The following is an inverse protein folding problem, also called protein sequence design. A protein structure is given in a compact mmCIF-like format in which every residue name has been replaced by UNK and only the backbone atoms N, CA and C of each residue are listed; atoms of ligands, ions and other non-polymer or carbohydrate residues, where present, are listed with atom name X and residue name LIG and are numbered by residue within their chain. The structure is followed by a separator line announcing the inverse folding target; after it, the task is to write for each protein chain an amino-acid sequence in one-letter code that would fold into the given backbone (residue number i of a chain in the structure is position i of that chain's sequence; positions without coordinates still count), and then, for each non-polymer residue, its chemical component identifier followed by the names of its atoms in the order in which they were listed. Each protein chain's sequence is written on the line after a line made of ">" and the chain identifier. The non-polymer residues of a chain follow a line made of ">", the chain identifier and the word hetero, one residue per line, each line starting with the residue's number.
data_IF_936494434148
#
_entry.id   IF_936494434148
#
_cell.length_a   1.000
_cell.length_b   1.000
_cell.length_c   1.000
_cell.angle_alpha   90.00
_cell.angle_beta   90.00
_cell.angle_gamma   90.00
#
_symmetry.space_group_name_H-M   'P 1'
#
loop_
_entity.id
_entity.type
_entity.pdbx_description
1 polymer ?
#
# COMPACT_ATOMS: atom_id res chain seq x y z
N UNK A 1 -17.24 35.84 51.31
CA UNK A 1 -15.48 35.81 51.19
C UNK A 1 -14.82 34.86 51.07
N UNK A 2 -15.39 33.49 51.59
CA UNK A 2 -14.66 32.11 51.71
C UNK A 2 -15.40 31.44 50.41
N UNK A 3 -16.78 31.64 49.80
CA UNK A 3 -17.33 30.78 48.88
C UNK A 3 -17.04 31.40 48.00
N UNK A 4 -16.43 32.90 47.68
CA UNK A 4 -16.11 33.25 46.16
C UNK A 4 -14.54 32.92 46.01
N UNK A 5 -13.98 32.49 46.72
CA UNK A 5 -12.48 31.73 46.94
C UNK A 5 -12.76 30.60 46.45
N UNK A 6 -13.29 29.59 46.91
CA UNK A 6 -13.75 28.52 46.38
C UNK A 6 -14.12 28.28 45.12
N UNK A 7 -15.07 29.24 44.61
CA UNK A 7 -15.78 29.34 43.54
C UNK A 7 -14.20 30.29 42.33
N UNK A 8 -13.70 30.49 42.39
CA UNK A 8 -12.71 30.77 41.16
C UNK A 8 -11.44 29.96 41.14
N UNK A 9 -11.12 29.44 42.48
CA UNK A 9 -10.25 27.89 42.57
C UNK A 9 -10.93 27.08 41.37
N UNK A 10 -12.42 26.66 41.64
CA UNK A 10 -13.13 25.50 40.95
C UNK A 10 -12.94 25.80 39.00
N UNK A 11 -13.60 27.11 38.95
CA UNK A 11 -13.53 27.56 37.70
C UNK A 11 -12.11 27.95 37.04
N UNK A 12 -11.11 28.19 37.54
CA UNK A 12 -9.75 28.41 37.12
C UNK A 12 -9.25 26.86 36.81
N UNK A 13 -9.65 25.72 37.90
CA UNK A 13 -9.10 24.26 37.86
C UNK A 13 -9.94 23.58 36.28
N UNK A 14 -11.08 24.13 35.88
CA UNK A 14 -12.35 23.89 34.81
C UNK A 14 -11.85 24.31 33.72
N UNK A 15 -11.19 25.32 33.62
CA UNK A 15 -10.49 25.93 32.41
C UNK A 15 -9.35 25.39 32.00
N UNK A 16 -8.73 24.89 32.97
CA UNK A 16 -7.22 24.11 32.48
C UNK A 16 -7.22 23.23 32.35
N UNK A 17 -8.57 22.17 32.62
CA UNK A 17 -8.43 20.23 32.41
C UNK A 17 -9.44 20.89 30.34
N UNK A 18 -9.76 22.21 30.28
CA UNK A 18 -10.38 22.29 28.85
C UNK A 18 -9.08 22.63 27.93
N UNK A 19 -8.66 23.80 28.40
CA UNK A 19 -6.90 23.93 28.15
C UNK A 19 -6.01 22.42 27.33
N UNK A 20 -6.06 21.84 28.27
CA UNK A 20 -5.40 20.71 28.44
C UNK A 20 -5.55 19.42 27.25
N UNK A 21 -7.39 19.41 27.31
CA UNK A 21 -7.98 18.48 26.23
C UNK A 21 -7.98 19.12 24.49
N UNK A 22 -7.98 20.70 24.49
CA UNK A 22 -7.99 21.47 23.75
C UNK A 22 -6.47 21.43 22.68
N UNK A 23 -5.37 21.29 23.76
CA UNK A 23 -3.98 20.86 23.11
C UNK A 23 -3.39 19.52 23.23
N UNK A 24 -4.57 18.99 23.41
CA UNK A 24 -4.28 17.39 23.22
C UNK A 24 -4.82 16.87 21.68
N UNK A 25 -5.93 17.53 21.39
CA UNK A 25 -6.99 17.43 20.23
C UNK A 25 -5.91 17.70 18.91
N UNK A 26 -5.26 19.24 19.66
CA UNK A 26 -4.37 19.90 18.54
C UNK A 26 -3.25 19.31 18.11
N UNK A 27 -2.76 18.93 18.92
CA UNK A 27 -1.55 17.52 18.84
C UNK A 27 -2.11 16.87 17.65
N UNK A 28 -2.91 15.89 18.13
CA UNK A 28 -3.48 14.69 17.65
C UNK A 28 -3.84 15.45 15.89
N UNK A 29 -4.24 16.33 15.35
CA UNK A 29 -4.38 16.97 14.18
C UNK A 29 -3.59 17.14 13.08
N UNK A 30 -2.30 17.63 14.04
CA UNK A 30 -1.30 17.93 13.20
C UNK A 30 -0.68 16.64 12.55
N UNK A 31 -0.70 15.36 12.90
CA UNK A 31 0.01 14.04 12.67
C UNK A 31 -0.66 13.80 11.79
N UNK A 32 -2.05 13.52 10.93
CA UNK A 32 -2.31 13.35 10.20
C UNK A 32 -2.04 14.06 8.41
N UNK A 33 -1.20 15.11 8.41
CA UNK A 33 -0.97 15.96 7.47
C UNK A 33 0.08 15.48 6.95
N UNK A 34 1.28 14.31 7.22
CA UNK A 34 2.12 13.62 6.69
C UNK A 34 2.18 12.34 5.83
N UNK A 35 0.70 11.96 5.90
CA UNK A 35 0.52 10.49 5.40
C UNK A 35 -0.10 10.35 4.16
N UNK A 36 0.99 9.56 3.41
CA UNK A 36 0.07 9.48 1.76
C UNK A 36 -0.45 8.37 2.21
N UNK A 37 -1.63 8.76 1.21
CA UNK A 37 -2.61 7.54 0.80
C UNK A 37 -2.27 6.80 0.00
N UNK A 38 -1.97 5.58 -0.55
CA UNK A 38 -1.66 4.49 -1.63
C UNK A 38 -2.88 3.92 -1.76
N UNK A 39 -3.15 3.74 -2.87
CA UNK A 39 -4.42 2.79 -3.51
C UNK A 39 -3.47 1.46 -4.11
N UNK A 40 -3.36 0.34 -3.43
CA UNK A 40 -2.98 -0.94 -3.88
C UNK A 40 -4.50 -1.58 -4.81
N UNK A 41 -3.95 -2.00 -6.15
CA UNK A 41 -5.18 -2.39 -7.28
C UNK A 41 -4.61 -4.02 -7.21
N UNK A 42 -5.29 -4.83 -6.57
CA UNK A 42 -4.95 -6.53 -6.39
C UNK A 42 -6.62 -7.11 -7.61
N UNK A 43 -6.10 -7.20 -8.83
CA UNK A 43 -7.84 -7.23 -9.91
C UNK A 43 -8.77 -6.69 -9.49
N UNK A 44 -9.79 -7.51 -8.98
CA UNK A 44 -10.90 -6.36 -8.45
C UNK A 44 -10.95 -6.38 -6.77
N UNK A 45 -10.09 -6.13 -6.64
CA UNK A 45 -9.25 -5.61 -5.03
C UNK A 45 -8.72 -4.32 -5.35
N UNK A 46 -9.47 -3.27 -4.25
CA UNK A 46 -8.89 -2.10 -3.95
C UNK A 46 -8.78 -1.70 -2.37
N UNK A 47 -7.09 -1.18 -2.19
CA UNK A 47 -7.22 -1.49 -0.75
C UNK A 47 -5.85 -0.18 -0.43
N UNK A 48 -6.53 0.31 0.62
CA UNK A 48 -5.81 1.96 0.66
C UNK A 48 -5.29 1.71 1.99
N UNK A 49 -3.85 1.88 1.77
CA UNK A 49 -2.70 1.88 2.76
C UNK A 49 -2.31 3.21 3.16
N UNK A 50 -2.38 3.25 4.27
CA UNK A 50 -1.30 5.72 5.04
C UNK A 50 0.23 4.78 4.79
N UNK A 51 0.63 5.77 4.32
CA UNK A 51 2.27 5.43 4.19
C UNK A 51 2.97 6.52 4.78
N UNK A 52 3.95 6.12 5.41
CA UNK A 52 5.01 7.40 5.57
C UNK A 52 6.01 7.12 5.44
N UNK A 53 7.11 8.08 4.58
CA UNK A 53 8.58 7.42 3.68
C UNK A 53 8.61 6.11 3.54
N UNK A 54 7.66 5.41 3.27
CA UNK A 54 7.52 4.01 2.62
C UNK A 54 8.24 3.87 0.85
N UNK A 55 8.54 2.39 0.71
CA UNK A 55 8.25 2.27 -0.76
C UNK A 55 7.09 1.03 -1.22
N UNK A 56 7.57 0.78 -2.20
CA UNK A 56 6.36 0.46 -2.68
C UNK A 56 5.96 -1.16 -2.00
N UNK A 57 7.40 -1.90 -1.55
CA UNK A 57 7.29 -3.11 -0.92
C UNK A 57 6.62 -2.89 0.50
N UNK A 58 7.10 -1.67 1.29
CA UNK A 58 6.42 -1.98 2.85
C UNK A 58 5.36 -1.31 2.74
N UNK A 59 4.66 -0.89 1.49
CA UNK A 59 3.44 -0.43 1.41
C UNK A 59 2.46 -1.96 1.38
N UNK A 60 2.95 -2.81 0.25
CA UNK A 60 2.38 -4.39 0.37
C UNK A 60 1.92 -4.62 1.28
N UNK A 61 3.48 -4.74 2.10
CA UNK A 61 4.11 -5.48 3.86
C UNK A 61 2.65 -4.66 4.81
N UNK A 62 2.43 -3.70 5.05
CA UNK A 62 1.47 -3.14 5.32
C UNK A 62 0.16 -3.42 4.87
N UNK A 63 -0.63 -3.33 3.62
CA UNK A 63 -1.53 -4.08 3.20
C UNK A 63 -1.56 -5.41 3.84
N UNK A 64 -0.33 -6.09 4.31
CA UNK A 64 -1.01 -7.33 4.48
C UNK A 64 -1.27 -8.69 3.36
N UNK A 65 -0.50 -7.69 1.71
CA UNK A 65 -0.54 -8.44 0.76
C UNK A 65 0.89 -9.17 0.60
N UNK A 66 0.50 -10.70 -0.14
CA UNK A 66 1.97 -11.35 -0.35
C UNK A 66 2.05 -11.53 -1.68
N UNK A 67 3.09 -11.27 -2.50
CA UNK A 67 3.46 -11.76 -3.63
C UNK A 67 3.56 -13.22 -3.74
N UNK A 68 2.80 -13.67 -4.80
CA UNK A 68 3.71 -15.00 -5.99
C UNK A 68 4.80 -14.74 -6.38
N UNK A 69 5.67 -15.72 -6.88
CA UNK A 69 6.90 -15.64 -7.50
C UNK A 69 7.28 -15.04 -8.92
N UNK A 70 5.75 -14.99 -9.59
CA UNK A 70 5.77 -14.83 -10.87
C UNK A 70 4.91 -13.50 -10.97
N UNK A 71 3.95 -12.83 -9.77
CA UNK A 71 3.49 -11.52 -9.82
C UNK A 71 4.43 -10.46 -10.51
N UNK A 72 3.51 -9.60 -10.76
CA UNK A 72 4.55 -8.53 -11.00
C UNK A 72 3.92 -7.07 -10.11
N UNK A 73 4.63 -6.34 -9.92
CA UNK A 73 4.06 -4.79 -9.03
C UNK A 73 4.51 -3.57 -9.98
N UNK A 74 3.83 -2.95 -10.29
CA UNK A 74 3.61 -1.41 -11.16
C UNK A 74 3.52 -0.68 -9.86
N UNK A 75 4.26 0.64 -9.52
CA UNK A 75 5.28 0.71 -9.80
C UNK A 75 6.56 -0.45 -8.91
N UNK A 76 8.01 -0.67 -9.44
CA UNK A 76 8.58 -1.52 -8.88
C UNK A 76 8.78 -1.46 -7.70
N UNK A 77 9.06 -2.66 -6.70
CA UNK A 77 8.86 -2.91 -5.11
C UNK A 77 9.67 -1.82 -4.34
N UNK A 78 10.86 -1.06 -4.91
CA UNK A 78 11.84 -0.22 -4.53
C UNK A 78 11.74 1.10 -4.96
N UNK A 79 10.39 0.95 -5.48
CA UNK A 79 10.34 2.60 -5.91
C UNK A 79 9.85 3.46 -4.90
N UNK A 80 10.11 4.51 -4.53
CA UNK A 80 9.17 5.78 -3.67
C UNK A 80 7.92 5.61 -3.70
N UNK A 81 6.97 5.61 -2.86
CA UNK A 81 5.75 6.01 -2.68
C UNK A 81 5.37 7.27 -2.55
N UNK A 82 4.18 7.85 -3.45
CA UNK A 82 4.10 9.59 -3.73
C UNK A 82 2.72 9.46 -3.20
N UNK A 83 2.10 10.69 -2.65
CA UNK A 83 0.28 10.72 -1.87
C UNK A 83 -0.28 10.53 -3.57
N UNK A 84 -1.50 9.88 -3.12
CA UNK A 84 -2.23 9.33 -4.25
C UNK A 84 -1.91 8.52 -5.40
N UNK A 85 -0.81 7.95 -5.15
CA UNK A 85 0.35 6.73 -5.68
C UNK A 85 -0.85 5.67 -5.98
N UNK A 86 -0.83 5.13 -7.00
CA UNK A 86 -1.65 3.42 -7.40
C UNK A 86 -0.22 2.72 -7.80
N UNK A 87 -0.54 1.92 -6.87
CA UNK A 87 0.36 0.40 -6.95
C UNK A 87 -0.90 -0.75 -7.61
N UNK A 88 -0.45 -1.64 -8.63
CA UNK A 88 -1.09 -2.07 -9.33
C UNK A 88 -0.24 -3.61 -9.17
N UNK A 89 -0.75 -4.85 -8.96
CA UNK A 89 -0.50 -6.24 -8.36
C UNK A 89 -1.04 -6.86 -10.12
N UNK A 90 -0.20 -7.24 -10.74
CA UNK A 90 -0.43 -8.00 -11.79
C UNK A 90 -0.06 -9.73 -11.53
N UNK A 91 -1.64 -10.44 -11.29
CA UNK A 91 -1.13 -11.91 -10.56
C UNK A 91 -1.22 -13.18 -11.55
N UNK A 92 -0.04 -13.61 -11.58
CA UNK A 92 0.51 -14.68 -12.17
C UNK A 92 -0.76 -15.69 -12.56
N UNK A 93 -1.24 -15.89 -13.56
CA UNK A 93 -1.65 -17.12 -14.65
C UNK A 93 -0.61 -18.33 -14.96
N UNK A 94 -1.60 -19.31 -14.97
CA UNK A 94 -1.27 -20.23 -16.03
C UNK A 94 -1.43 -20.48 -16.72
N UNK A 95 -0.63 -20.81 -18.36
CA UNK A 95 -0.97 -21.04 -19.43
C UNK A 95 -0.23 -21.78 -19.91
N UNK A 96 -0.65 -22.59 -20.68
CA UNK A 96 -0.41 -24.15 -21.51
C UNK A 96 0.21 -23.61 -22.53
N UNK A 97 1.68 -24.23 -22.77
CA UNK A 97 2.72 -24.03 -23.72
C UNK A 97 2.92 -25.65 -23.90
N UNK A 98 3.10 -25.26 -25.41
CA UNK A 98 3.26 -26.96 -26.11
C UNK A 98 4.61 -26.45 -27.36
N UNK A 99 5.99 -26.85 -26.30
CA UNK A 99 7.49 -26.96 -26.77
C UNK A 99 7.67 -28.59 -27.23
N UNK A 100 7.77 -28.40 -29.08
CA UNK A 100 8.66 -29.75 -29.59
C UNK A 100 7.55 -30.77 -29.58
N UNK A 101 6.32 -30.25 -29.34
CA UNK A 101 5.32 -31.85 -29.16
C UNK A 101 5.06 -32.24 -27.00
N UNK A 102 5.52 -31.57 -26.43
CA UNK A 102 5.55 -31.58 -24.88
C UNK A 102 4.79 -30.40 -24.33
N UNK A 103 3.61 -30.85 -24.02
CA UNK A 103 3.17 -29.76 -23.36
C UNK A 103 3.69 -29.78 -22.03
N UNK A 104 3.95 -28.35 -21.31
CA UNK A 104 4.13 -27.40 -20.11
C UNK A 104 3.34 -26.70 -19.55
N UNK A 105 2.68 -26.28 -18.31
CA UNK A 105 1.98 -25.65 -17.84
C UNK A 105 3.08 -24.60 -17.21
N UNK A 106 2.77 -23.24 -17.30
CA UNK A 106 3.57 -22.30 -16.34
C UNK A 106 2.73 -21.07 -16.53
N UNK A 107 3.59 -20.64 -15.44
CA UNK A 107 2.64 -19.38 -14.43
C UNK A 107 3.46 -18.02 -15.34
N UNK A 108 2.35 -16.68 -15.68
CA UNK A 108 2.95 -15.92 -16.21
C UNK A 108 1.90 -14.62 -15.53
N UNK A 109 2.78 -13.20 -15.33
CA UNK A 109 2.06 -12.41 -15.55
C UNK A 109 1.68 -11.49 -16.57
N UNK A 110 2.44 -11.81 -17.68
CA UNK A 110 2.61 -10.93 -18.59
C UNK A 110 1.50 -11.40 -19.33
N UNK A 111 0.97 -10.70 -20.53
CA UNK A 111 -0.27 -10.53 -21.46
C UNK A 111 0.53 -11.03 -23.03
N UNK A 112 1.47 -10.99 -23.38
CA UNK A 112 1.78 -11.07 -24.60
C UNK A 112 2.53 -12.15 -24.84
N UNK A 113 2.53 -12.78 -26.09
CA UNK A 113 2.90 -13.86 -25.87
C UNK A 113 4.56 -14.05 -26.18
N UNK A 114 5.16 -12.63 -26.91
CA UNK A 114 6.83 -12.31 -27.18
C UNK A 114 7.14 -12.37 -25.63
N UNK A 115 6.49 -11.50 -24.49
CA UNK A 115 6.87 -11.66 -23.12
C UNK A 115 7.28 -12.67 -22.46
N UNK A 116 5.98 -13.60 -22.72
CA UNK A 116 5.99 -14.74 -21.87
C UNK A 116 7.32 -15.89 -22.57
N UNK A 117 6.92 -15.68 -24.11
CA UNK A 117 8.63 -16.17 -24.51
C UNK A 117 10.32 -15.75 -24.37
N UNK A 118 10.38 -14.94 -23.55
CA UNK A 118 11.09 -14.08 -23.23
C UNK A 118 11.53 -14.56 -21.77
N UNK A 119 10.47 -14.60 -20.91
CA UNK A 119 10.79 -14.91 -19.78
C UNK A 119 10.71 -16.56 -19.85
N UNK A 120 10.79 -17.13 -20.43
CA UNK A 120 11.19 -18.61 -20.36
C UNK A 120 12.09 -18.97 -21.14
N UNK A 121 12.81 -18.13 -21.87
CA UNK A 121 14.09 -18.26 -22.73
C UNK A 121 13.47 -19.25 -24.44
N UNK A 122 12.71 -19.41 -24.33
CA UNK A 122 12.09 -19.98 -25.89
C UNK A 122 11.89 -19.16 -26.86
N UNK A 123 13.07 -19.84 -27.64
CA UNK A 123 12.77 -19.72 -29.17
C UNK A 123 12.38 -19.79 -30.25
N UNK A 124 11.87 -18.85 -30.82
CA UNK A 124 11.03 -19.51 -32.67
C UNK A 124 11.78 -20.20 -33.40
N UNK A 125 11.55 -21.33 -33.80
CA UNK A 125 12.29 -21.85 -34.87
C UNK A 125 11.73 -21.64 -36.32
N UNK A 126 12.24 -22.03 -37.26
CA UNK A 126 11.95 -21.50 -38.66
C UNK A 126 10.90 -22.42 -38.85
N UNK A 127 9.95 -21.91 -39.84
CA UNK A 127 8.68 -22.86 -40.14
C UNK A 127 9.12 -23.67 -41.11
#
# INVERSE_FOLDING_TARGET
>A
METDRRINKLLAKKNLIILGIVLVIGIFSVSSALTKEITIKDGDKDIIVAAKFSNVEEVLKKGKIELGEHDQVLPAPNTKVKDGMVVTIKRAHPVNLEVGGEPKEIMTAYETIEDILKEYEITLGEL
#
